data_IF_519017683627
#
_entry.id   IF_519017683627
#
_cell.length_a   1.000
_cell.length_b   1.000
_cell.length_c   1.000
_cell.angle_alpha   90.00
_cell.angle_beta   90.00
_cell.angle_gamma   90.00
#
_symmetry.space_group_name_H-M   'P 1'
#
loop_
_entity.id
_entity.type
_entity.pdbx_description
1 polymer ?
#
# COMPACT_ATOMS: atom_id res chain seq x y z
N UNK A 1 -15.61 -9.68 2.39
CA UNK A 1 -13.69 -9.22 2.00
C UNK A 1 -14.31 -7.96 1.46
N UNK A 2 -13.66 -6.73 1.58
CA UNK A 2 -13.96 -5.49 1.66
C UNK A 2 -12.73 -4.97 0.85
N UNK A 3 -12.92 -4.18 0.02
CA UNK A 3 -10.94 -3.88 -1.10
C UNK A 3 -11.06 -2.34 -0.64
N UNK A 4 -10.05 -2.13 -0.10
CA UNK A 4 -9.40 -0.98 0.06
C UNK A 4 -8.00 -0.65 -0.51
N UNK A 5 -7.64 0.33 -1.13
CA UNK A 5 -7.03 1.27 -2.20
C UNK A 5 -6.30 2.63 -1.61
N UNK A 6 -5.29 2.08 -1.28
CA UNK A 6 -4.27 3.76 -1.22
C UNK A 6 -3.48 4.12 -2.48
N UNK A 7 -4.06 5.23 -2.78
CA UNK A 7 -2.96 5.91 -3.99
C UNK A 7 -1.68 6.72 -3.33
N UNK A 8 -0.41 6.70 -3.13
CA UNK A 8 0.27 7.57 -2.70
C UNK A 8 1.11 8.28 -3.64
N UNK A 9 0.98 9.38 -3.67
CA UNK A 9 1.71 10.33 -4.63
C UNK A 9 2.80 11.38 -3.78
N UNK A 10 4.12 11.43 -4.29
CA UNK A 10 5.24 12.17 -4.39
C UNK A 10 4.95 13.55 -3.85
N UNK A 11 5.60 14.09 -3.10
CA UNK A 11 5.10 15.43 -3.07
C UNK A 11 6.92 16.42 -3.12
N UNK A 12 7.79 14.99 -3.23
CA UNK A 12 9.50 15.07 -3.47
C UNK A 12 9.64 14.13 -4.69
N UNK A 13 10.52 14.09 -5.48
CA UNK A 13 10.96 13.27 -6.43
C UNK A 13 11.77 12.15 -6.22
N UNK A 14 12.28 12.70 -4.68
CA UNK A 14 13.08 11.50 -4.04
C UNK A 14 11.96 10.59 -3.50
N UNK A 15 11.08 10.89 -3.13
CA UNK A 15 10.04 9.81 -2.10
C UNK A 15 9.77 8.38 -2.75
N UNK A 16 9.04 8.27 -3.50
CA UNK A 16 8.64 7.06 -4.17
C UNK A 16 9.39 6.09 -4.24
N UNK A 17 10.90 6.46 -4.81
CA UNK A 17 11.86 5.11 -5.27
C UNK A 17 12.31 4.93 -3.79
N UNK A 18 12.12 5.35 -2.66
CA UNK A 18 12.80 5.74 -0.92
C UNK A 18 11.30 4.68 -0.88
N UNK A 19 10.21 5.09 -0.64
CA UNK A 19 9.66 4.49 0.06
C UNK A 19 9.41 2.66 -0.75
N UNK A 20 9.33 2.78 -1.79
CA UNK A 20 9.48 1.42 -2.82
C UNK A 20 10.41 0.47 -2.26
N UNK A 21 11.75 1.31 -1.84
CA UNK A 21 12.67 0.46 -1.62
C UNK A 21 12.66 0.14 0.12
N UNK A 22 12.01 0.98 0.84
CA UNK A 22 12.11 0.32 2.41
C UNK A 22 10.64 -0.97 2.14
N UNK A 23 9.69 -0.91 1.66
CA UNK A 23 8.28 -1.64 1.65
C UNK A 23 9.19 -2.93 1.07
N UNK A 24 9.64 -2.95 0.24
CA UNK A 24 10.64 -4.55 -0.58
C UNK A 24 11.59 -4.83 0.78
N UNK A 25 12.32 -3.98 1.83
CA UNK A 25 12.67 -4.99 3.04
C UNK A 25 11.81 -5.92 4.03
N UNK A 26 10.51 -5.54 3.77
CA UNK A 26 9.13 -6.43 4.30
C UNK A 26 9.54 -7.93 3.28
N UNK A 27 8.75 -9.15 4.06
CA UNK A 27 8.39 -9.90 3.36
C UNK A 27 7.79 -10.04 1.97
N UNK A 28 8.31 -10.12 0.65
CA UNK A 28 7.56 -9.53 -0.38
C UNK A 28 7.64 -10.50 -1.61
N UNK A 29 7.01 -10.61 -2.53
CA UNK A 29 7.29 -11.38 -3.87
C UNK A 29 6.65 -10.71 -4.82
N UNK A 30 7.59 -10.44 -6.02
CA UNK A 30 7.10 -10.09 -7.47
C UNK A 30 6.28 -10.76 -7.68
N UNK A 31 5.44 -10.26 -8.32
CA UNK A 31 4.15 -10.99 -9.32
C UNK A 31 3.87 -10.24 -10.61
N UNK A 32 4.54 -8.99 -10.91
CA UNK A 32 4.82 -8.91 -12.10
C UNK A 32 5.66 -7.50 -12.77
N UNK A 33 6.04 -7.08 -13.95
CA UNK A 33 7.03 -6.44 -13.70
C UNK A 33 7.25 -5.15 -12.86
N UNK A 34 6.06 -4.33 -12.35
CA UNK A 34 5.86 -3.68 -12.08
C UNK A 34 5.11 -3.55 -10.31
N UNK A 35 4.63 -4.60 -9.71
CA UNK A 35 3.63 -5.28 -9.25
C UNK A 35 4.19 -5.91 -8.00
N UNK A 36 4.56 -5.97 -6.90
CA UNK A 36 4.76 -6.76 -5.97
C UNK A 36 3.78 -7.42 -4.33
N UNK A 37 3.53 -8.05 -4.00
CA UNK A 37 2.96 -8.46 -2.34
C UNK A 37 3.86 -8.49 -2.10
N UNK A 38 3.56 -7.74 -0.49
CA UNK A 38 4.41 -7.36 0.43
C UNK A 38 3.44 -7.55 2.09
N UNK A 39 4.04 -8.18 2.52
CA UNK A 39 3.43 -8.69 4.37
C UNK A 39 3.96 -7.19 5.06
N UNK A 40 3.16 -6.53 5.38
CA UNK A 40 3.40 -5.03 6.34
C UNK A 40 2.88 -5.39 7.45
N UNK A 41 3.06 -4.91 8.20
CA UNK A 41 3.03 -5.18 10.14
C UNK A 41 1.34 -4.16 9.97
N UNK A 42 0.86 -5.00 10.68
CA UNK A 42 -0.68 -5.07 11.07
C UNK A 42 -2.07 -4.47 10.06
N UNK A 43 -1.11 -4.73 9.10
CA UNK A 43 -1.93 -4.49 7.18
C UNK A 43 -2.34 -5.67 6.92
N UNK A 44 -1.37 -6.59 7.35
CA UNK A 44 -1.22 -7.85 6.26
C UNK A 44 -0.55 -7.69 4.84
N UNK A 45 -1.29 -8.39 3.93
CA UNK A 45 -0.69 -8.68 2.58
C UNK A 45 -1.64 -7.70 1.85
N UNK A 46 -0.33 -6.97 1.09
CA UNK A 46 -0.52 -5.97 0.00
C UNK A 46 -0.43 -5.80 -0.75
N UNK A 47 -0.69 -5.91 -2.05
CA UNK A 47 -0.49 -5.20 -3.18
C UNK A 47 0.27 -4.46 -3.76
N UNK A 48 1.18 -4.13 -3.91
CA UNK A 48 2.34 -2.50 -4.59
C UNK A 48 2.00 -2.64 -5.80
N UNK A 49 1.51 -1.53 -6.61
CA UNK A 49 1.93 -1.51 -7.99
C UNK A 49 2.65 -0.06 -8.21
N UNK A 50 3.85 -0.24 -8.69
CA UNK A 50 4.61 0.99 -9.15
C UNK A 50 4.40 1.59 -10.52
N UNK A 51 4.02 2.77 -10.25
CA UNK A 51 4.09 4.03 -11.74
C UNK A 51 4.29 5.58 -11.23
N UNK A 52 4.09 6.12 -12.09
CA UNK A 52 3.53 7.60 -11.58
C UNK A 52 3.39 8.06 -10.28
N UNK A 53 2.39 6.84 -9.98
CA UNK A 53 2.15 6.91 -8.16
C UNK A 53 2.77 5.71 -7.71
N UNK A 54 2.79 5.32 -6.44
CA UNK A 54 2.61 4.24 -5.79
C UNK A 54 1.07 3.40 -5.40
N UNK A 55 0.29 2.68 -5.96
CA UNK A 55 -0.65 2.04 -5.44
C UNK A 55 -0.54 1.48 -4.18
N UNK A 56 -1.54 0.89 -3.42
CA UNK A 56 -1.59 0.21 -2.14
C UNK A 56 -3.14 -0.62 -2.61
N UNK A 57 -3.50 -1.94 -3.06
CA UNK A 57 -4.35 -2.57 -2.69
C UNK A 57 -4.79 -3.71 -1.79
N UNK A 58 -5.85 -3.63 -1.09
CA UNK A 58 -5.51 -4.63 0.32
C UNK A 58 -7.13 -5.49 0.05
N UNK A 59 -7.17 -6.65 0.32
CA UNK A 59 -7.85 -7.07 1.06
C UNK A 59 -8.90 -7.39 2.31
N UNK A 60 -9.76 -6.78 3.09
CA UNK A 60 -9.90 -6.56 4.17
C UNK A 60 -11.03 -7.67 4.87
N UNK A 61 -10.94 -9.16 5.83
CA UNK A 61 -12.05 -9.67 5.90
C UNK A 61 -13.03 -8.89 6.86
N UNK A 62 -13.03 -8.21 7.49
CA UNK A 62 -14.01 -7.26 8.42
C UNK A 62 -13.92 -5.90 8.59
N UNK A 63 -15.09 -5.44 8.25
CA UNK A 63 -15.48 -3.75 8.38
C UNK A 63 -14.93 -3.38 9.31
N UNK A 64 -14.97 -3.80 10.59
CA UNK A 64 -14.59 -3.35 12.07
C UNK A 64 -12.73 -3.30 11.88
N UNK A 65 -11.91 -4.11 10.79
CA UNK A 65 -10.25 -3.88 10.57
C UNK A 65 -10.12 -2.84 9.85
N UNK A 66 -10.89 -2.05 9.05
CA UNK A 66 -10.48 -1.11 8.26
C UNK A 66 -9.95 -0.32 9.12
N UNK A 67 -10.35 0.36 10.41
CA UNK A 67 -9.33 1.34 10.79
C UNK A 67 -7.93 1.17 11.40
N UNK A 68 -8.10 -0.14 12.02
CA UNK A 68 -6.88 -0.25 12.35
C UNK A 68 -6.21 -0.79 11.43
N UNK A 69 -6.52 -1.21 9.73
CA UNK A 69 -5.63 -1.55 9.03
C UNK A 69 -4.78 -0.04 8.34
N UNK A 70 -5.78 0.72 8.21
CA UNK A 70 -5.83 2.35 7.90
C UNK A 70 -4.95 3.00 8.65
N UNK A 71 -5.06 2.74 9.98
CA UNK A 71 -3.93 3.24 10.85
C UNK A 71 -2.33 2.70 10.96
N UNK A 72 -2.35 1.70 10.66
CA UNK A 72 -1.15 0.80 10.45
C UNK A 72 -0.24 1.03 9.37
N UNK A 73 -1.30 1.54 8.36
CA UNK A 73 -0.71 1.33 7.11
C UNK A 73 0.08 3.10 6.92
N UNK A 74 -1.07 4.22 7.88
CA UNK A 74 -0.09 5.09 7.37
C UNK A 74 0.65 5.07 8.27
N UNK A 75 0.60 5.04 9.19
CA UNK A 75 2.12 4.67 10.07
C UNK A 75 3.43 3.82 9.38
N UNK A 76 3.08 3.17 8.54
CA UNK A 76 3.82 2.50 7.97
C UNK A 76 4.51 3.32 7.29
N UNK A 77 3.43 3.94 6.67
CA UNK A 77 4.06 5.17 5.31
C UNK A 77 4.80 6.21 5.42
N UNK A 78 4.27 6.64 6.86
CA UNK A 78 4.42 8.25 7.44
C UNK A 78 5.85 8.01 8.05
N UNK A 79 6.09 6.81 8.37
CA UNK A 79 7.24 6.45 9.33
C UNK A 79 8.87 6.90 8.93
N UNK A 80 9.70 7.04 9.22
CA UNK A 80 10.71 7.36 8.53
C UNK A 80 11.14 9.04 7.66
N UNK A 81 10.40 9.61 8.11
CA UNK A 81 10.83 11.06 7.23
C UNK A 81 9.19 11.17 6.21
N UNK A 82 8.70 10.41 5.73
CA UNK A 82 7.88 10.46 5.13
C UNK A 82 6.52 10.98 5.20
N UNK A 83 6.30 11.58 6.59
CA UNK A 83 5.41 12.46 6.80
C UNK A 83 4.73 13.48 5.93
N UNK A 84 5.71 14.21 5.34
CA UNK A 84 5.73 15.63 4.78
C UNK A 84 5.88 15.08 3.04
N UNK A 85 6.37 14.01 2.99
CA UNK A 85 6.80 13.69 1.13
C UNK A 85 6.03 13.10 0.77
N UNK A 86 4.94 12.89 1.25
CA UNK A 86 4.10 11.91 0.42
C UNK A 86 2.66 12.27 0.76
N UNK A 87 1.59 12.71 -0.36
CA UNK A 87 0.43 12.57 0.09
C UNK A 87 -0.38 11.19 0.35
N UNK A 88 -1.50 10.71 0.61
CA UNK A 88 -2.16 9.73 0.82
C UNK A 88 -3.41 9.53 0.40
N UNK A 89 -4.12 8.72 -0.42
CA UNK A 89 -5.55 9.07 -0.51
C UNK A 89 -6.26 7.88 -0.51
N UNK A 90 -7.24 7.86 0.37
CA UNK A 90 -7.92 6.56 -0.06
C UNK A 90 -9.12 6.31 -0.74
N UNK A 91 -9.46 4.54 -1.05
CA UNK A 91 -10.72 4.68 -2.08
C UNK A 91 -11.26 3.31 -1.69
N UNK A 92 -12.53 2.95 -1.46
CA UNK A 92 -13.15 1.90 -1.43
C UNK A 92 -13.65 1.29 -2.94
N UNK A 93 -12.20 0.77 -3.60
CA UNK A 93 -13.02 0.29 -5.01
C UNK A 93 -14.32 -0.86 -5.37
N UNK A 94 -15.09 -0.41 -6.10
CA UNK A 94 -16.24 -1.30 -5.82
C UNK A 94 -15.91 -2.62 -7.00
N UNK A 95 -14.97 -2.42 -7.75
CA UNK A 95 -14.80 -3.56 -8.60
C UNK A 95 -13.35 -3.92 -7.66
N UNK A 96 -12.96 -5.11 -7.27
CA UNK A 96 -12.19 -6.21 -6.63
C UNK A 96 -11.56 -6.60 -8.09
N UNK A 97 -10.05 -6.53 -8.13
CA UNK A 97 -9.65 -7.38 -8.27
C UNK A 97 -9.27 -8.60 -8.59
N UNK A 98 -9.96 -9.83 -8.15
CA UNK A 98 -9.89 -11.17 -7.84
C UNK A 98 -8.95 -11.76 -8.54
N UNK A 99 -7.57 -12.33 -7.58
CA UNK A 99 -6.81 -13.18 -8.66
C UNK A 99 -7.47 -14.29 -9.37
N UNK A 100 -7.48 -14.26 -10.26
CA UNK A 100 -7.66 -15.58 -11.22
C UNK A 100 -6.78 -16.27 -10.64
N UNK A 101 -7.56 -17.63 -10.32
CA UNK A 101 -7.29 -18.70 -9.32
C UNK A 101 -5.59 -19.20 -10.53
#
# INVERSE_FOLDING_TARGET
MIALRADVSALDPRALPELLRRLRRHRSVQVGECQWIAVLPGSGPVLLTSGDRLVLDLLIERRALLPVVIDALEAELRSGGFRERIALRWSMPDTVPVPLR
#
